data_IF_236897802719
#
_entry.id   IF_236897802719
#
_cell.length_a   1.000
_cell.length_b   1.000
_cell.length_c   1.000
_cell.angle_alpha   90.00
_cell.angle_beta   90.00
_cell.angle_gamma   90.00
#
_symmetry.space_group_name_H-M   'P 1'
#
loop_
_entity.id
_entity.type
_entity.pdbx_description
1 polymer ?
#
# COMPACT_ATOMS: atom_id res chain seq x y z
N UNK A 1 9.11 -13.30 4.63
CA UNK A 1 8.85 -12.44 3.87
C UNK A 1 6.86 -12.10 4.19
N UNK A 2 7.31 -10.91 5.01
CA UNK A 2 5.40 -10.91 5.46
C UNK A 2 5.08 -10.36 4.07
N UNK A 3 3.77 -11.24 3.81
CA UNK A 3 2.94 -10.91 2.92
C UNK A 3 2.66 -9.61 3.15
N UNK A 4 2.50 -8.59 1.93
CA UNK A 4 2.54 -6.84 2.42
C UNK A 4 0.68 -6.88 1.88
N UNK A 5 -0.10 -6.87 2.82
CA UNK A 5 -1.98 -6.96 2.93
C UNK A 5 -1.94 -5.30 1.84
N UNK A 6 -2.90 -5.79 0.98
CA UNK A 6 -3.04 -4.05 0.56
C UNK A 6 -4.18 -3.60 1.56
N UNK A 7 -3.88 -3.08 2.79
CA UNK A 7 -4.27 -2.36 3.73
C UNK A 7 -5.20 -1.51 3.15
N UNK A 8 -5.16 -0.57 2.55
CA UNK A 8 -5.95 0.27 2.25
C UNK A 8 -7.45 -0.10 1.21
N UNK A 9 -6.98 -0.78 0.25
CA UNK A 9 -7.96 -1.98 -0.40
C UNK A 9 -9.12 -2.74 0.31
N UNK A 10 -7.98 -3.23 1.54
CA UNK A 10 -8.86 -4.20 2.44
C UNK A 10 -10.08 -3.70 3.77
N UNK A 11 -9.54 -2.10 3.96
CA UNK A 11 -10.02 -1.50 5.14
C UNK A 11 -11.47 -0.75 3.93
N UNK A 12 -11.34 -0.26 2.86
CA UNK A 12 -12.79 -0.39 1.79
C UNK A 12 -13.25 -0.88 1.65
N UNK A 13 -13.06 -1.98 1.26
CA UNK A 13 -14.05 -3.66 1.16
C UNK A 13 -14.64 -3.66 2.47
N UNK A 14 -13.88 -3.56 3.68
CA UNK A 14 -14.62 -4.04 4.65
C UNK A 14 -15.53 -2.88 5.41
N UNK A 15 -15.21 -1.41 5.10
CA UNK A 15 -16.07 -0.76 4.86
C UNK A 15 -17.48 -0.91 4.49
N UNK A 16 -17.34 -0.79 3.13
CA UNK A 16 -18.50 -0.74 2.09
C UNK A 16 -19.05 -2.00 2.00
N UNK A 17 -18.87 -3.28 2.90
CA UNK A 17 -19.36 -4.44 3.87
C UNK A 17 -20.45 -3.93 5.46
N UNK A 18 -20.45 -2.78 5.35
CA UNK A 18 -20.95 -2.05 6.63
C UNK A 18 -20.37 -2.49 8.16
N UNK A 19 -19.14 -3.37 8.21
CA UNK A 19 -18.53 -3.49 8.85
C UNK A 19 -18.03 -2.40 9.82
N UNK A 20 -17.81 -2.47 11.12
CA UNK A 20 -17.42 -1.01 12.02
C UNK A 20 -15.58 -1.45 12.15
N UNK A 21 -14.90 -1.00 11.13
CA UNK A 21 -13.37 -0.46 10.76
C UNK A 21 -12.91 0.21 11.55
N UNK A 22 -12.53 0.10 11.93
CA UNK A 22 -11.54 1.60 12.43
C UNK A 22 -9.65 1.34 12.06
N UNK A 23 -9.03 0.66 11.53
CA UNK A 23 -8.14 0.58 10.86
C UNK A 23 -7.87 -0.44 10.00
N UNK A 24 -6.71 -1.20 9.55
CA UNK A 24 -6.00 -2.41 8.60
C UNK A 24 -4.74 -1.72 8.94
N UNK A 25 -4.04 -3.18 9.20
CA UNK A 25 -2.52 -2.75 9.37
C UNK A 25 -1.82 -3.08 8.35
N UNK A 26 -0.59 -3.35 7.65
CA UNK A 26 0.04 -3.86 6.78
C UNK A 26 0.10 -5.54 7.31
N UNK A 27 0.14 -5.47 7.99
CA UNK A 27 0.08 -6.98 8.26
C UNK A 27 -1.18 -8.06 7.87
N UNK A 28 -2.32 -7.30 7.49
CA UNK A 28 -3.76 -7.56 7.46
C UNK A 28 -4.60 -7.48 8.89
N UNK A 29 -4.07 -7.38 9.98
CA UNK A 29 -4.80 -7.11 11.21
C UNK A 29 -5.70 -6.08 10.82
N UNK A 30 -6.95 -6.31 11.35
CA UNK A 30 -8.04 -5.14 11.16
C UNK A 30 -8.48 -4.81 12.54
N UNK A 31 -8.66 -3.90 12.65
CA UNK A 31 -8.70 -3.29 14.33
C UNK A 31 -10.12 -2.88 14.10
N UNK A 32 -11.60 -3.22 14.98
CA UNK A 32 -12.52 -2.80 15.35
C UNK A 32 -13.10 -1.55 16.09
N UNK A 33 -14.02 -1.35 15.72
CA UNK A 33 -14.93 -0.18 17.09
C UNK A 33 -15.87 -0.19 18.12
N UNK A 34 -16.18 -1.86 17.51
CA UNK A 34 -16.84 -2.69 18.61
C UNK A 34 -16.75 -4.02 18.07
N UNK A 35 -17.14 -5.28 19.30
CA UNK A 35 -17.13 -6.53 19.02
C UNK A 35 -18.34 -7.08 17.41
N UNK A 36 -17.42 -7.19 16.58
CA UNK A 36 -18.52 -8.03 15.77
C UNK A 36 -19.30 -9.08 16.38
N UNK A 37 -20.85 -8.58 15.79
CA UNK A 37 -21.77 -10.22 15.74
C UNK A 37 -21.52 -11.34 14.78
N UNK A 38 -22.03 -12.23 14.67
CA UNK A 38 -21.63 -13.34 14.54
C UNK A 38 -21.77 -13.32 12.58
N UNK A 39 -22.47 -12.61 12.45
CA UNK A 39 -22.82 -12.33 10.53
C UNK A 39 -21.77 -11.54 10.53
N UNK A 40 -21.87 -10.74 11.27
CA UNK A 40 -20.14 -9.87 10.40
C UNK A 40 -18.69 -10.17 10.55
N UNK A 41 -18.47 -11.01 11.58
CA UNK A 41 -17.75 -11.98 11.35
C UNK A 41 -17.34 -12.97 9.84
N UNK A 42 -18.78 -13.54 10.38
CA UNK A 42 -18.57 -14.87 8.68
C UNK A 42 -18.50 -13.56 7.22
N UNK A 43 -19.28 -12.09 7.48
CA UNK A 43 -18.94 -11.40 6.47
C UNK A 43 -17.25 -10.97 5.95
N UNK A 44 -16.49 -10.50 7.56
CA UNK A 44 -15.26 -9.78 7.40
C UNK A 44 -14.42 -11.67 7.15
N UNK A 45 -14.79 -12.56 7.13
CA UNK A 45 -13.91 -14.22 7.17
C UNK A 45 -14.24 -13.87 5.45
N UNK A 46 -15.58 -14.14 4.80
CA UNK A 46 -15.15 -14.08 3.49
C UNK A 46 -14.87 -13.19 2.83
N UNK A 47 -14.49 -11.56 3.24
CA UNK A 47 -13.64 -10.67 2.93
C UNK A 47 -12.26 -10.89 2.78
N UNK A 48 -12.34 -11.29 3.61
CA UNK A 48 -10.50 -11.21 3.52
C UNK A 48 -9.85 -12.80 3.15
N UNK A 49 -10.76 -13.66 3.09
CA UNK A 49 -10.32 -14.87 2.33
C UNK A 49 -10.85 -14.26 0.74
N UNK A 50 -11.37 -13.75 0.29
CA UNK A 50 -11.14 -13.06 -0.89
C UNK A 50 -10.48 -11.69 -1.28
N UNK A 51 -9.60 -11.64 -0.38
CA UNK A 51 -8.99 -10.08 -0.73
C UNK A 51 -7.43 -10.50 -1.42
N UNK A 52 -7.50 -10.06 -2.39
CA UNK A 52 -6.17 -9.81 -3.31
C UNK A 52 -5.02 -9.44 -2.76
N UNK A 53 -4.10 -10.27 -1.84
CA UNK A 53 -3.14 -10.07 -1.47
C UNK A 53 -1.94 -9.46 -2.49
N UNK A 54 -2.45 -8.97 -3.17
CA UNK A 54 -1.59 -8.19 -4.64
C UNK A 54 -0.97 -6.61 -3.94
N UNK A 55 0.43 -6.60 -3.96
CA UNK A 55 0.82 -5.63 -2.99
C UNK A 55 0.31 -4.71 -3.62
N UNK A 56 0.38 -3.26 -3.26
CA UNK A 56 -0.38 -1.54 -3.48
C UNK A 56 0.97 -1.25 -4.93
N UNK A 57 1.02 -0.63 -6.16
CA UNK A 57 1.59 -0.04 -6.38
C UNK A 57 2.66 0.84 -5.97
N UNK A 58 2.44 1.55 -4.89
CA UNK A 58 3.36 2.40 -3.90
C UNK A 58 4.56 1.48 -3.15
N UNK A 59 4.32 -0.25 -2.42
CA UNK A 59 5.09 -1.06 -2.53
C UNK A 59 5.71 -1.57 -3.47
N UNK A 60 4.99 -1.78 -4.52
CA UNK A 60 6.10 -2.64 -5.95
C UNK A 60 7.19 -1.68 -6.06
N UNK A 61 6.67 -0.24 -6.38
CA UNK A 61 7.37 0.95 -6.44
C UNK A 61 8.83 1.14 -5.33
N UNK A 62 8.33 1.03 -4.37
CA UNK A 62 9.11 0.73 -3.59
C UNK A 62 10.57 -0.70 -3.44
N UNK A 63 9.63 -1.31 -3.69
CA UNK A 63 10.52 -2.70 -4.27
C UNK A 63 11.34 -2.45 -5.33
N UNK A 64 10.89 -1.70 -6.39
CA UNK A 64 12.07 -1.87 -7.75
C UNK A 64 12.64 -0.34 -7.58
N UNK A 65 12.57 0.32 -6.64
CA UNK A 65 13.61 0.97 -6.22
C UNK A 65 14.50 0.83 -5.20
N UNK A 66 14.23 0.02 -4.70
CA UNK A 66 15.38 -0.91 -3.54
C UNK A 66 15.98 -1.69 -4.87
N UNK A 67 15.88 -2.38 -5.42
CA UNK A 67 16.12 -3.32 -6.52
C UNK A 67 16.87 -3.06 -7.35
N UNK A 68 16.50 -1.92 -7.85
CA UNK A 68 17.37 -0.48 -8.85
C UNK A 68 18.73 0.69 -7.69
N UNK A 69 18.63 0.01 -6.63
CA UNK A 69 19.68 0.86 -5.98
C UNK A 69 19.64 1.86 -5.49
N UNK A 70 18.09 2.66 -5.41
CA UNK A 70 17.85 3.84 -5.55
C UNK A 70 17.26 3.97 -4.12
N UNK A 71 17.34 4.87 -3.20
CA UNK A 71 16.66 5.49 -2.02
C UNK A 71 15.48 6.30 -2.55
N UNK A 72 14.09 6.21 -1.19
CA UNK A 72 13.31 7.78 -1.26
C UNK A 72 14.13 9.09 -1.40
N UNK A 73 15.44 9.18 -0.94
CA UNK A 73 15.33 10.63 -0.92
C UNK A 73 16.19 11.24 -2.24
N UNK A 74 16.77 9.67 -2.84
CA UNK A 74 17.19 10.08 -3.95
C UNK A 74 16.30 10.38 -4.52
N UNK A 75 15.08 9.86 -4.85
CA UNK A 75 13.71 10.13 -5.72
C UNK A 75 13.29 11.55 -5.74
N UNK A 76 13.24 12.09 -4.13
CA UNK A 76 12.85 13.26 -3.46
C UNK A 76 14.07 13.91 -4.18
N UNK A 77 15.48 13.62 -4.10
CA UNK A 77 16.26 15.33 -4.49
C UNK A 77 15.77 15.16 -5.92
N UNK A 78 15.63 13.73 -6.48
CA UNK A 78 15.68 14.01 -7.96
C UNK A 78 14.57 14.95 -9.47
N UNK A 79 13.32 14.52 -7.47
CA UNK A 79 11.76 15.56 -7.76
C UNK A 79 12.02 16.93 -7.70
N UNK A 80 13.02 16.93 -6.62
CA UNK A 80 13.03 18.65 -6.29
C UNK A 80 14.25 19.45 -7.15
N UNK A 81 14.92 18.51 -7.65
CA UNK A 81 15.94 19.07 -9.21
C UNK A 81 15.53 19.25 -10.37
N UNK A 82 14.40 18.34 -10.48
CA UNK A 82 13.13 18.76 -11.78
C UNK A 82 12.51 19.91 -11.30
N UNK A 83 11.65 20.26 -10.41
CA UNK A 83 10.91 20.84 -9.93
C UNK A 83 11.57 22.73 -10.00
N UNK A 84 12.99 22.41 -9.24
CA UNK A 84 13.40 24.12 -8.66
C UNK A 84 14.44 24.54 -10.08
N UNK A 85 15.12 23.33 -10.81
CA UNK A 85 16.13 23.78 -11.29
C UNK A 85 15.87 23.18 -13.27
N UNK A 86 14.59 22.79 -13.40
CA UNK A 86 14.24 22.02 -14.63
C UNK A 86 14.84 21.17 -14.78
N UNK A 87 16.09 20.32 -14.28
CA UNK A 87 16.63 19.31 -14.47
C UNK A 87 16.29 17.93 -14.34
N UNK A 88 15.98 17.60 -15.51
CA UNK A 88 15.26 16.07 -15.02
C UNK A 88 16.57 14.85 -15.50
N UNK A 89 17.38 15.08 -15.51
CA UNK A 89 18.39 14.32 -15.84
C UNK A 89 18.41 13.10 -14.80
N UNK A 90 18.43 13.59 -13.46
CA UNK A 90 17.96 12.20 -12.19
C UNK A 90 16.53 11.47 -12.34
N UNK A 91 15.94 12.24 -13.00
CA UNK A 91 14.28 11.48 -12.98
C UNK A 91 14.23 10.57 -14.38
N UNK A 92 14.87 11.06 -15.17
CA UNK A 92 14.97 9.85 -16.45
C UNK A 92 16.10 8.60 -15.85
N UNK A 93 16.87 9.31 -14.87
CA UNK A 93 17.89 8.09 -14.98
C UNK A 93 17.05 6.98 -13.88
N UNK A 94 16.35 7.35 -13.14
CA UNK A 94 15.25 6.45 -12.09
C UNK A 94 14.75 5.96 -12.67
N UNK A 95 13.95 6.56 -13.93
CA UNK A 95 12.89 5.88 -14.48
C UNK A 95 13.31 4.86 -15.42
N UNK A 96 14.76 5.06 -16.19
CA UNK A 96 15.54 4.01 -16.75
C UNK A 96 15.63 2.68 -16.33
N UNK A 97 15.48 2.78 -14.95
CA UNK A 97 16.42 1.36 -13.48
C UNK A 97 15.32 1.00 -13.60
N UNK A 98 13.98 1.38 -13.36
CA UNK A 98 12.48 0.83 -12.72
C UNK A 98 11.92 0.19 -14.06
#
# INVERSE_FOLDING_TARGET
MAQSVNHEKLHKELKAAGLPVIGVSASGRVDYARALTLAEQESAKTIIAAHDLTPTDSVVFMEQLKLAGFTRDDVLYALWKSAAEGSNALVELIKSAL
#
